data_IF_454674795622
#
_entry.id   IF_454674795622
#
_cell.length_a   1.000
_cell.length_b   1.000
_cell.length_c   1.000
_cell.angle_alpha   90.00
_cell.angle_beta   90.00
_cell.angle_gamma   90.00
#
_symmetry.space_group_name_H-M   'P 1'
#
loop_
_entity.id
_entity.type
_entity.pdbx_description
1 polymer ?
#
# COMPACT_ATOMS: atom_id res chain seq x y z
N UNK A 1 9.07 2.29 14.95
CA UNK A 1 7.91 3.03 14.50
C UNK A 1 8.18 4.06 15.04
N UNK A 2 8.49 5.53 14.63
CA UNK A 2 8.74 6.63 16.01
C UNK A 2 7.93 7.53 14.95
N UNK A 3 7.20 7.63 14.19
CA UNK A 3 6.51 8.49 13.64
C UNK A 3 4.92 9.45 14.94
N UNK A 4 4.85 10.42 14.67
CA UNK A 4 2.81 10.69 15.18
C UNK A 4 2.47 10.34 14.05
N UNK A 5 1.28 10.25 14.46
CA UNK A 5 0.10 9.80 14.01
C UNK A 5 -1.26 9.98 14.72
N UNK A 6 -2.17 10.15 13.90
CA UNK A 6 -3.76 10.51 14.19
C UNK A 6 -4.69 9.31 13.74
N UNK A 7 -5.85 8.66 14.41
CA UNK A 7 -6.64 7.96 13.91
C UNK A 7 -8.25 8.11 14.08
N UNK A 8 -9.07 7.60 13.05
CA UNK A 8 -10.18 8.30 13.51
C UNK A 8 -11.17 7.05 13.01
N UNK A 9 -11.83 6.30 14.30
CA UNK A 9 -12.52 5.11 13.94
C UNK A 9 -14.02 5.66 14.27
N UNK A 10 -14.57 4.97 12.91
CA UNK A 10 -16.10 4.92 12.78
C UNK A 10 -16.55 3.76 12.94
N UNK A 11 -17.43 4.31 14.22
CA UNK A 11 -18.18 2.92 14.64
C UNK A 11 -20.10 2.97 15.02
N UNK A 12 -20.66 2.29 15.41
CA UNK A 12 -22.21 1.91 15.19
C UNK A 12 -22.76 1.11 16.68
N UNK A 13 -23.80 0.67 17.14
CA UNK A 13 -24.00 -0.23 17.42
C UNK A 13 -23.76 -0.14 18.95
N UNK A 14 -23.41 1.73 19.91
CA UNK A 14 -23.06 1.97 21.05
C UNK A 14 -23.79 3.11 20.99
N UNK A 15 -23.84 4.19 21.71
CA UNK A 15 -24.31 5.39 21.61
C UNK A 15 -22.80 6.03 22.31
N UNK A 16 -23.02 7.05 22.03
CA UNK A 16 -21.64 8.09 23.18
C UNK A 16 -21.47 8.44 24.07
N UNK A 17 -22.63 8.47 25.02
CA UNK A 17 -22.78 8.31 26.29
C UNK A 17 -21.79 7.05 26.92
N UNK A 18 -21.98 5.62 26.23
CA UNK A 18 -21.93 4.32 27.15
C UNK A 18 -20.50 4.25 26.09
N UNK A 19 -20.10 4.90 25.13
CA UNK A 19 -18.54 4.95 24.64
C UNK A 19 -17.99 5.82 25.49
N UNK A 20 -17.98 6.64 25.59
CA UNK A 20 -17.51 8.05 27.09
C UNK A 20 -17.01 6.73 28.20
N UNK A 21 -18.78 6.22 28.58
CA UNK A 21 -17.73 5.33 30.11
C UNK A 21 -17.05 4.75 29.78
N UNK A 22 -17.05 3.10 28.88
CA UNK A 22 -16.41 2.60 28.41
C UNK A 22 -14.38 3.02 28.23
N UNK A 23 -14.29 4.14 27.55
CA UNK A 23 -13.04 4.94 27.05
C UNK A 23 -12.31 5.49 29.20
N UNK A 24 -13.16 6.13 29.54
CA UNK A 24 -12.76 6.35 31.27
C UNK A 24 -12.97 5.05 31.51
N UNK A 25 -13.65 4.16 32.24
CA UNK A 25 -13.10 3.74 32.58
C UNK A 25 -11.53 2.29 32.61
N UNK A 26 -10.95 2.37 30.96
CA UNK A 26 -9.84 2.18 31.11
C UNK A 26 -8.53 3.60 31.20
N UNK A 27 -9.39 4.72 31.89
CA UNK A 27 -8.12 5.89 31.99
C UNK A 27 -8.12 6.96 30.68
N UNK A 28 -8.73 6.39 29.77
CA UNK A 28 -8.74 7.37 28.76
C UNK A 28 -9.35 8.57 28.73
N UNK A 29 -8.71 9.83 28.53
CA UNK A 29 -9.12 10.69 28.22
C UNK A 29 -9.95 11.65 27.30
N UNK A 30 -11.03 11.31 27.34
CA UNK A 30 -12.39 11.70 26.14
C UNK A 30 -13.36 12.63 26.40
N UNK A 31 -13.28 12.90 25.80
CA UNK A 31 -14.64 14.35 25.58
C UNK A 31 -15.96 13.83 24.52
N UNK A 32 -16.90 14.20 24.78
CA UNK A 32 -18.09 14.38 23.64
C UNK A 32 -17.80 15.91 22.97
N UNK A 33 -18.03 16.00 21.85
CA UNK A 33 -17.59 17.53 20.78
C UNK A 33 -18.73 17.44 20.11
N UNK A 34 -19.16 18.31 19.74
CA UNK A 34 -19.58 19.00 18.81
C UNK A 34 -19.05 18.50 17.17
N UNK A 35 -19.45 18.54 16.39
CA UNK A 35 -18.76 18.36 14.47
C UNK A 35 -17.46 19.17 14.48
N UNK A 36 -16.46 19.26 14.83
CA UNK A 36 -15.27 19.50 14.61
C UNK A 36 -14.20 19.07 13.82
N UNK A 37 -12.81 20.12 13.24
CA UNK A 37 -11.69 19.32 12.55
C UNK A 37 -10.83 19.29 13.47
N UNK A 38 -10.95 20.15 14.96
CA UNK A 38 -9.68 20.45 15.55
C UNK A 38 -8.93 19.48 16.21
N UNK A 39 -7.34 19.65 16.25
CA UNK A 39 -6.35 18.20 16.81
C UNK A 39 -6.82 19.01 18.77
N UNK A 40 -6.61 18.54 19.27
CA UNK A 40 -7.04 17.94 21.04
C UNK A 40 -5.90 17.34 20.90
N UNK A 41 -5.78 17.62 22.59
CA UNK A 41 -4.78 16.88 23.68
C UNK A 41 -5.47 15.67 24.21
N UNK A 42 -6.97 15.54 24.06
CA UNK A 42 -7.55 14.17 24.28
C UNK A 42 -8.43 13.38 23.22
N UNK A 43 -9.07 12.55 23.41
CA UNK A 43 -9.64 11.51 22.28
C UNK A 43 -11.46 12.28 22.64
N UNK A 44 -11.91 12.55 21.52
CA UNK A 44 -13.24 12.78 21.15
C UNK A 44 -14.17 12.44 20.38
N UNK A 45 -15.25 12.18 20.83
CA UNK A 45 -16.67 11.56 19.97
C UNK A 45 -16.95 12.56 19.45
N UNK A 46 -17.10 12.51 17.98
CA UNK A 46 -17.70 13.86 16.97
C UNK A 46 -18.86 12.70 16.04
N UNK A 47 -20.46 13.75 15.84
CA UNK A 47 -21.00 12.91 14.76
C UNK A 47 -20.18 13.31 13.45
N UNK A 48 -20.23 12.31 12.33
CA UNK A 48 -20.16 12.20 11.24
C UNK A 48 -21.41 11.81 10.28
N UNK A 49 -21.42 12.28 9.65
CA UNK A 49 -22.78 12.56 8.66
C UNK A 49 -22.33 11.21 7.58
N UNK A 50 -21.14 10.05 7.15
CA UNK A 50 -21.10 9.69 6.34
C UNK A 50 -21.32 8.13 6.96
N UNK A 51 -21.16 8.45 8.43
CA UNK A 51 -21.20 7.13 9.20
C UNK A 51 -23.06 7.01 9.78
N UNK A 52 -23.15 5.71 9.11
CA UNK A 52 -24.90 5.71 9.27
C UNK A 52 -24.99 4.87 10.52
N UNK A 53 -25.71 5.59 11.31
CA UNK A 53 -26.13 5.31 12.83
C UNK A 53 -25.08 5.16 13.72
N UNK A 54 -23.50 6.18 13.04
CA UNK A 54 -22.81 6.00 14.51
C UNK A 54 -22.34 7.06 14.72
N UNK A 55 -21.24 7.26 14.79
CA UNK A 55 -20.23 8.24 15.41
C UNK A 55 -18.18 8.12 15.02
N UNK A 56 -18.02 9.44 15.33
CA UNK A 56 -16.51 8.73 15.23
C UNK A 56 -15.76 9.23 16.40
N UNK A 57 -14.67 7.90 16.49
CA UNK A 57 -13.66 8.36 17.78
C UNK A 57 -12.31 8.95 17.07
N UNK A 58 -11.96 10.03 17.58
CA UNK A 58 -10.91 10.67 16.99
C UNK A 58 -9.97 10.91 17.95
N UNK A 59 -8.35 10.14 17.74
CA UNK A 59 -7.37 10.25 18.61
C UNK A 59 -6.71 12.37 18.58
N UNK A 60 -5.92 12.13 19.84
CA UNK A 60 -5.20 12.97 20.10
C UNK A 60 -3.67 12.70 18.90
N UNK A 61 -2.65 13.65 18.94
CA UNK A 61 -1.65 12.91 18.49
C UNK A 61 -0.89 12.16 19.21
N UNK A 62 -0.76 10.93 18.57
CA UNK A 62 0.06 9.53 19.12
C UNK A 62 1.34 9.40 18.37
N UNK A 63 2.18 8.90 19.38
CA UNK A 63 3.48 8.69 19.01
C UNK A 63 4.37 7.12 18.70
N UNK A 64 4.42 6.48 17.98
CA UNK A 64 5.42 5.57 18.19
C UNK A 64 4.65 4.22 18.83
N UNK A 65 5.32 3.09 19.56
CA UNK A 65 4.67 2.25 19.49
C UNK A 65 3.51 2.20 21.12
N UNK A 66 3.77 3.15 22.23
CA UNK A 66 2.76 3.81 22.90
C UNK A 66 1.66 4.22 22.18
N UNK A 67 1.90 4.92 21.58
CA UNK A 67 0.32 5.52 20.99
C UNK A 67 -0.17 4.55 20.04
N UNK A 68 0.49 3.53 19.45
CA UNK A 68 -0.08 2.29 18.94
C UNK A 68 -1.23 1.34 19.81
N UNK A 69 -0.39 1.10 21.46
CA UNK A 69 -1.04 0.61 22.66
C UNK A 69 -2.19 1.51 22.96
N UNK A 70 -2.03 2.42 22.93
CA UNK A 70 -3.40 3.42 23.33
C UNK A 70 -4.13 3.31 22.48
N UNK A 71 -3.94 3.14 21.19
CA UNK A 71 -5.30 3.09 20.23
C UNK A 71 -5.45 1.50 20.40
N UNK A 72 -5.06 0.73 20.64
CA UNK A 72 -5.51 -0.83 20.99
C UNK A 72 -6.57 -0.87 21.91
N UNK A 73 -5.78 -0.39 23.70
CA UNK A 73 -6.80 -0.06 24.74
C UNK A 73 -8.44 1.09 23.89
N UNK A 74 -8.34 1.46 23.42
CA UNK A 74 -9.26 2.37 22.66
C UNK A 74 -10.28 1.16 22.34
N UNK A 75 -9.81 0.28 21.18
CA UNK A 75 -10.63 -0.20 20.49
C UNK A 75 -10.56 -1.30 21.01
N UNK A 76 -10.46 -1.92 22.06
CA UNK A 76 -10.51 -3.20 23.00
C UNK A 76 -11.71 -2.76 23.88
N UNK A 77 -11.96 -1.20 24.60
CA UNK A 77 -12.41 -0.81 25.24
C UNK A 77 -14.24 -0.75 24.66
N UNK A 78 -13.78 -0.31 23.51
CA UNK A 78 -15.27 0.05 22.45
C UNK A 78 -15.70 -1.28 21.84
N UNK A 79 -15.20 -2.57 21.81
CA UNK A 79 -15.38 -3.83 21.59
C UNK A 79 -15.76 -4.44 23.25
N UNK A 80 -15.17 -4.16 24.18
CA UNK A 80 -16.13 -4.61 25.00
C UNK A 80 -16.52 -4.55 25.59
N UNK A 81 -17.54 -2.78 24.91
CA UNK A 81 -18.40 -2.08 25.09
C UNK A 81 -19.96 -2.54 23.91
N UNK A 82 -19.39 -3.57 23.44
CA UNK A 82 -20.11 -4.17 22.52
C UNK A 82 -20.25 -3.02 21.37
N UNK A 83 -19.59 -1.85 20.84
CA UNK A 83 -19.39 -1.27 20.15
C UNK A 83 -19.04 -2.03 18.88
N UNK A 84 -19.40 -1.98 17.34
CA UNK A 84 -19.56 -2.65 16.07
C UNK A 84 -19.25 -1.97 14.86
N UNK A 85 -19.16 -2.42 13.87
CA UNK A 85 -19.10 -2.07 12.42
C UNK A 85 -19.92 -2.04 11.74
N UNK A 86 -20.02 -1.23 10.39
CA UNK A 86 -21.38 -1.73 9.22
C UNK A 86 -20.61 -0.98 8.02
N UNK A 87 -20.84 -1.42 7.09
CA UNK A 87 -20.29 -1.17 5.63
C UNK A 87 -19.98 0.48 5.60
N UNK A 88 -20.86 1.64 6.11
CA UNK A 88 -20.77 2.80 6.15
C UNK A 88 -19.24 3.10 6.89
N UNK A 89 -18.45 2.17 7.94
CA UNK A 89 -17.79 2.79 8.71
C UNK A 89 -16.16 2.55 8.49
N UNK A 90 -15.24 3.83 8.65
CA UNK A 90 -13.78 3.96 8.16
C UNK A 90 -12.81 3.55 9.36
N UNK A 91 -12.23 3.32 9.16
CA UNK A 91 -10.72 3.36 9.93
C UNK A 91 -9.48 4.03 9.39
N UNK A 92 -9.38 5.49 9.76
CA UNK A 92 -8.72 6.33 8.64
C UNK A 92 -7.60 6.72 9.91
N UNK A 93 -6.14 6.92 9.05
CA UNK A 93 -4.91 6.90 9.81
C UNK A 93 -4.46 8.09 9.05
N UNK A 94 -4.06 9.20 10.11
CA UNK A 94 -3.31 10.49 9.75
C UNK A 94 -1.66 10.50 9.77
N UNK A 95 -0.95 10.55 9.09
CA UNK A 95 0.64 10.89 9.67
C UNK A 95 1.09 11.89 9.22
N UNK A 96 1.74 12.34 10.25
CA UNK A 96 2.85 13.09 10.33
C UNK A 96 3.52 13.77 9.19
N UNK A 97 3.69 14.63 8.15
CA UNK A 97 4.02 14.61 7.21
C UNK A 97 5.43 16.23 7.29
N UNK A 98 5.78 16.53 8.00
CA UNK A 98 6.79 17.47 8.38
C UNK A 98 7.88 17.19 8.06
N UNK A 99 8.39 15.76 7.98
CA UNK A 99 9.73 15.28 7.65
C UNK A 99 9.85 14.77 6.08
N UNK A 100 8.47 15.06 5.44
CA UNK A 100 8.55 14.67 4.10
C UNK A 100 8.69 15.82 2.66
N UNK A 101 9.61 15.20 2.16
CA UNK A 101 9.48 16.18 0.59
C UNK A 101 8.40 15.73 -0.04
N UNK A 102 8.09 16.87 -1.02
CA UNK A 102 7.24 16.66 -2.11
C UNK A 102 7.92 15.59 -3.36
N UNK A 103 9.02 14.98 -2.99
CA UNK A 103 9.67 13.69 -3.68
C UNK A 103 9.24 12.64 -3.02
N UNK A 104 9.69 12.31 -1.61
CA UNK A 104 9.00 11.07 -0.56
C UNK A 104 7.46 11.32 -1.03
N UNK A 105 6.54 12.34 -1.00
CA UNK A 105 4.88 11.84 -0.93
C UNK A 105 4.18 11.46 -2.31
N UNK A 106 5.16 12.17 -3.93
CA UNK A 106 5.26 11.37 -4.22
C UNK A 106 5.83 9.82 -4.69
N UNK A 107 6.90 9.35 -3.84
CA UNK A 107 7.41 7.97 -4.17
C UNK A 107 6.12 7.31 -3.08
N UNK A 108 5.61 7.97 -2.04
CA UNK A 108 4.39 7.47 -1.16
C UNK A 108 3.06 7.13 -1.76
N UNK A 109 2.93 7.96 -2.69
CA UNK A 109 1.42 7.68 -3.42
C UNK A 109 1.74 6.71 -4.70
N UNK A 110 2.79 6.92 -5.93
CA UNK A 110 3.35 5.85 -6.68
C UNK A 110 3.90 4.55 -5.98
N UNK A 111 4.07 4.66 -5.11
CA UNK A 111 3.84 2.97 -4.42
C UNK A 111 2.59 2.30 -4.54
N UNK A 112 2.02 3.18 -3.64
CA UNK A 112 0.58 2.92 -3.17
C UNK A 112 -0.35 2.55 -4.35
N UNK A 113 -0.09 3.38 -5.44
CA UNK A 113 -0.73 2.53 -6.79
C UNK A 113 -0.24 1.40 -7.32
N UNK A 114 0.79 1.39 -6.90
CA UNK A 114 1.75 -0.15 -7.76
C UNK A 114 0.97 -1.15 -7.26
N UNK A 115 1.33 -0.81 -5.84
CA UNK A 115 0.38 -2.11 -4.66
C UNK A 115 -0.60 -2.09 -4.31
N UNK A 116 -1.96 -1.35 -4.88
CA UNK A 116 -3.17 -0.98 -4.39
C UNK A 116 -3.77 -2.21 -4.47
N UNK A 117 -3.85 -3.50 -5.74
CA UNK A 117 -4.44 -4.31 -5.99
C UNK A 117 -4.18 -5.12 -4.63
N UNK A 118 -2.99 -5.47 -4.08
CA UNK A 118 -2.65 -5.96 -2.86
C UNK A 118 -3.09 -5.89 -1.94
N UNK A 119 -2.67 -4.22 -1.74
CA UNK A 119 -3.58 -4.17 -0.64
C UNK A 119 -5.18 -3.64 -0.66
N UNK A 120 -5.78 -4.23 -1.78
CA UNK A 120 -7.20 -4.80 -1.74
C UNK A 120 -7.56 -6.13 -1.53
N UNK A 121 -6.77 -6.59 -1.88
CA UNK A 121 -6.82 -7.94 -1.41
C UNK A 121 -7.27 -8.67 0.45
N UNK A 122 -6.63 -7.30 1.02
CA UNK A 122 -6.95 -7.35 2.68
C UNK A 122 -7.91 -7.00 2.77
N UNK A 123 -8.23 -6.16 1.96
CA UNK A 123 -9.72 -5.49 2.25
C UNK A 123 -11.38 -6.39 2.39
N UNK A 124 -11.95 -5.73 2.90
CA UNK A 124 -13.54 -6.31 2.42
C UNK A 124 -13.89 -5.73 1.06
N UNK A 125 -14.99 -6.52 -0.09
CA UNK A 125 -15.66 -5.53 -1.37
C UNK A 125 -16.02 -4.34 -1.48
N UNK A 126 -15.74 -4.24 -0.23
CA UNK A 126 -16.43 -2.34 -0.06
C UNK A 126 -15.60 -1.38 0.13
N UNK A 127 -14.13 -1.58 0.09
CA UNK A 127 -13.02 -0.96 0.05
C UNK A 127 -12.01 -1.38 -0.96
N UNK A 128 -12.48 -2.12 -1.89
CA UNK A 128 -11.42 -2.39 -3.30
C UNK A 128 -11.67 -1.76 -4.03
N UNK A 129 -10.89 -1.10 -5.30
CA UNK A 129 -10.86 -0.60 -6.54
C UNK A 129 -11.38 1.00 -6.37
N UNK A 130 -12.48 1.03 -6.60
CA UNK A 130 -13.20 2.50 -6.75
C UNK A 130 -14.96 1.96 -6.71
N UNK A 131 -15.24 1.22 -5.72
CA UNK A 131 -16.39 0.58 -5.59
C UNK A 131 -16.97 1.90 -4.18
N UNK A 132 -16.24 2.12 -3.17
CA UNK A 132 -16.59 3.71 -2.69
C UNK A 132 -16.13 4.81 -3.02
N UNK A 133 -16.89 5.17 -2.84
CA UNK A 133 -17.16 6.92 -3.22
C UNK A 133 -16.18 7.83 -1.88
N UNK A 134 -15.85 7.30 -1.07
CA UNK A 134 -15.21 7.76 0.30
C UNK A 134 -13.30 7.51 -0.12
N UNK A 135 -13.34 6.38 -0.61
CA UNK A 135 -11.86 6.20 -1.05
C UNK A 135 -11.51 5.60 -2.14
N UNK A 136 -11.45 5.93 -3.05
CA UNK A 136 -11.57 6.11 -4.61
C UNK A 136 -9.88 5.84 -4.70
N UNK A 137 -9.32 4.90 -5.81
CA UNK A 137 -8.20 4.65 -6.04
C UNK A 137 -7.30 5.68 -6.68
N UNK A 138 -5.87 6.02 -6.27
CA UNK A 138 -5.12 6.71 -5.98
C UNK A 138 -4.48 7.31 -7.70
N UNK A 139 -4.89 6.05 -8.32
CA UNK A 139 -4.23 5.89 -9.80
C UNK A 139 -5.12 6.89 -10.91
N UNK A 140 -6.58 7.31 -10.42
CA UNK A 140 -7.60 8.03 -10.82
C UNK A 140 -6.68 9.75 -10.52
N UNK A 141 -5.77 9.96 -9.88
CA UNK A 141 -5.36 11.35 -9.69
C UNK A 141 -3.68 11.51 -10.18
N UNK A 142 -3.21 10.05 -10.87
CA UNK A 142 -2.07 10.38 -11.22
C UNK A 142 -2.10 10.38 -12.71
N UNK A 143 -1.70 11.93 -12.57
CA UNK A 143 -1.98 12.60 -13.64
C UNK A 143 -0.50 13.75 -14.02
N UNK A 144 -0.69 14.57 -15.75
CA UNK A 144 0.77 15.03 -15.58
C UNK A 144 0.74 16.38 -14.49
N UNK A 145 0.02 16.78 -13.80
CA UNK A 145 -0.15 17.87 -12.69
C UNK A 145 0.37 17.48 -11.82
N UNK A 146 -0.33 16.45 -11.42
CA UNK A 146 0.57 15.77 -9.65
C UNK A 146 1.99 15.35 -10.21
N UNK A 147 2.33 14.49 -11.61
CA UNK A 147 3.69 14.12 -11.60
C UNK A 147 4.46 15.68 -11.59
N UNK A 148 3.80 16.59 -12.38
CA UNK A 148 5.00 17.89 -12.27
C UNK A 148 4.81 19.22 -11.18
N UNK A 149 4.17 18.77 -10.36
CA UNK A 149 4.27 19.28 -8.82
C UNK A 149 5.66 19.34 -8.08
N UNK A 150 6.13 20.48 -7.54
CA UNK A 150 7.00 20.31 -6.90
C UNK A 150 6.91 20.66 -5.60
N UNK A 151 5.87 20.61 -5.05
CA UNK A 151 5.66 20.87 -3.51
C UNK A 151 4.89 20.01 -3.01
N UNK A 152 4.32 19.99 -1.65
CA UNK A 152 3.31 19.08 -1.19
C UNK A 152 1.89 19.53 -1.45
N UNK A 153 2.20 20.89 -1.53
CA UNK A 153 0.43 22.11 -1.43
C UNK A 153 0.23 21.57 -2.62
N UNK A 154 1.53 22.13 -3.81
CA UNK A 154 0.97 21.41 -5.23
C UNK A 154 0.40 20.11 -6.01
N UNK A 155 1.27 19.12 -4.70
CA UNK A 155 0.24 17.87 -4.72
C UNK A 155 -0.88 17.20 -4.55
N UNK A 156 -0.97 18.64 -3.04
CA UNK A 156 -2.82 18.23 -2.62
C UNK A 156 -3.45 19.37 -3.61
N UNK A 157 -2.83 19.95 -4.32
CA UNK A 157 -3.77 21.14 -5.34
C UNK A 157 -4.28 20.11 -6.83
N UNK A 158 -2.98 19.25 -7.32
CA UNK A 158 -2.96 18.18 -8.29
C UNK A 158 -4.53 16.96 -7.64
N UNK A 159 -4.85 16.95 -6.34
CA UNK A 159 -5.84 15.69 -6.27
C UNK A 159 -7.01 16.54 -5.93
N UNK A 160 -8.29 15.72 -7.24
CA UNK A 160 -9.29 16.63 -6.97
C UNK A 160 -10.71 16.13 -6.16
N UNK A 161 -10.15 16.00 -4.90
CA UNK A 161 -10.74 15.75 -3.68
C UNK A 161 -10.07 15.06 -2.37
N UNK A 162 -10.55 15.07 -1.58
CA UNK A 162 -10.05 14.15 -0.71
C UNK A 162 -10.42 12.70 -0.40
N UNK A 163 -11.77 12.39 -0.95
CA UNK A 163 -12.38 10.92 -0.81
C UNK A 163 -11.56 10.07 -1.83
N UNK A 164 -9.80 9.95 -1.51
CA UNK A 164 -9.26 8.71 -2.02
C UNK A 164 -8.72 7.69 -1.09
N UNK A 165 -8.06 6.74 -1.69
CA UNK A 165 -7.63 6.08 -0.35
C UNK A 165 -6.26 6.12 0.38
N UNK A 166 -5.52 7.21 -0.50
CA UNK A 166 -4.54 8.28 0.46
C UNK A 166 -4.97 9.56 -0.07
N UNK A 167 -5.18 10.10 0.91
CA UNK A 167 -5.72 12.14 0.88
C UNK A 167 -4.55 12.86 1.46
N UNK A 168 -4.33 13.51 0.61
CA UNK A 168 -3.18 14.36 0.07
C UNK A 168 -3.53 15.93 0.84
N UNK A 169 -5.23 16.50 0.70
CA UNK A 169 -5.83 17.80 1.29
C UNK A 169 -5.65 17.76 2.70
N UNK A 170 -4.99 16.30 3.29
CA UNK A 170 -5.07 16.54 4.96
C UNK A 170 -3.74 17.18 5.56
N UNK A 171 -3.26 17.46 4.26
CA UNK A 171 -1.56 17.97 4.36
C UNK A 171 -2.32 19.55 5.12
N UNK A 172 -2.83 20.33 4.12
CA UNK A 172 -3.11 21.95 4.01
C UNK A 172 -3.80 22.10 5.15
N UNK A 173 -4.52 20.90 6.21
CA UNK A 173 -5.19 21.24 7.05
C UNK A 173 -4.56 20.82 8.39
N UNK A 174 -3.77 19.99 8.74
CA UNK A 174 -3.35 19.04 9.66
C UNK A 174 -1.84 19.14 9.62
N UNK A 175 -0.83 19.03 8.17
CA UNK A 175 0.37 18.77 7.75
C UNK A 175 0.48 17.38 7.76
N UNK A 176 -0.22 16.69 7.51
CA UNK A 176 -0.88 15.02 7.61
C UNK A 176 -0.78 14.57 6.12
N UNK A 177 -0.10 13.52 5.47
CA UNK A 177 -1.04 12.42 4.74
C UNK A 177 -2.26 11.71 5.63
N UNK A 178 -3.40 11.29 4.89
CA UNK A 178 -4.56 10.63 5.82
C UNK A 178 -4.34 9.41 4.82
N UNK A 179 -4.62 7.97 5.12
CA UNK A 179 -4.84 6.96 4.68
C UNK A 179 -6.59 6.69 5.04
N UNK A 180 -7.25 6.07 4.09
CA UNK A 180 -8.96 6.16 4.68
C UNK A 180 -9.44 4.88 3.86
N UNK A 181 -8.21 3.51 3.58
CA UNK A 181 -8.72 3.08 3.21
C UNK A 181 -9.50 1.53 3.86
N UNK A 182 -8.56 1.92 5.04
CA UNK A 182 -9.59 0.47 6.25
C UNK A 182 -10.87 0.62 6.14
N UNK A 183 -11.60 -0.08 6.28
CA UNK A 183 -12.94 -0.58 6.69
C UNK A 183 -12.53 -0.12 8.32
N UNK A 184 -14.35 0.33 8.97
CA UNK A 184 -14.06 0.39 10.58
C UNK A 184 -14.20 -0.99 10.96
N UNK A 185 -13.19 -0.98 12.54
CA UNK A 185 -12.95 -2.00 12.73
C UNK A 185 -12.43 -1.45 14.81
N UNK A 186 -13.33 -2.50 15.08
CA UNK A 186 -12.83 -2.05 16.65
C UNK A 186 -11.86 -3.16 17.28
N UNK A 187 -10.96 -3.80 16.68
CA UNK A 187 -10.41 -5.06 16.61
C UNK A 187 -9.06 -4.53 16.98
N UNK A 188 -8.65 -4.28 17.88
CA UNK A 188 -7.43 -4.07 18.71
C UNK A 188 -6.04 -4.15 17.75
N UNK A 189 -5.73 -5.53 17.35
CA UNK A 189 -5.05 -5.93 16.44
C UNK A 189 -4.95 -5.61 15.07
N UNK A 190 -5.93 -5.28 14.39
CA UNK A 190 -6.29 -4.32 12.99
C UNK A 190 -5.71 -3.23 13.10
N UNK A 191 -6.21 -2.64 14.09
CA UNK A 191 -5.54 -1.09 14.77
C UNK A 191 -4.42 -0.90 14.22
N UNK A 192 -3.40 -1.63 15.47
CA UNK A 192 -2.47 -1.62 15.61
C UNK A 192 -1.22 -2.24 14.20
N UNK A 193 -2.14 -3.39 13.61
CA UNK A 193 -1.13 -4.15 12.70
C UNK A 193 -1.29 -3.12 11.19
N UNK A 194 -2.38 -1.71 10.69
CA UNK A 194 -2.43 -1.09 9.71
C UNK A 194 -1.63 0.15 10.16
N UNK A 195 -1.52 0.26 11.38
CA UNK A 195 -0.89 1.82 12.08
C UNK A 195 0.51 1.39 11.75
N UNK A 196 1.18 0.44 11.90
CA UNK A 196 2.84 -0.30 11.57
C UNK A 196 3.01 -0.14 10.27
N UNK A 197 2.24 -1.51 9.93
CA UNK A 197 1.81 -1.02 7.97
C UNK A 197 2.23 0.12 7.55
N UNK A 198 1.35 1.17 7.79
CA UNK A 198 1.13 2.54 6.70
C UNK A 198 2.44 2.99 7.42
N UNK A 199 2.68 3.19 8.81
CA UNK A 199 3.88 3.76 9.06
C UNK A 199 5.17 2.89 8.27
N UNK A 200 5.72 1.85 8.29
CA UNK A 200 6.26 1.01 7.70
C UNK A 200 6.83 1.84 6.27
N UNK A 201 5.76 1.74 5.60
CA UNK A 201 5.68 1.88 4.15
C UNK A 201 5.69 3.22 3.98
N UNK A 202 5.29 4.14 4.61
CA UNK A 202 6.04 5.42 4.58
C UNK A 202 7.32 6.18 4.81
N UNK A 203 8.09 4.68 5.86
CA UNK A 203 9.88 5.32 6.34
C UNK A 203 10.53 4.83 5.39
N UNK A 204 10.22 3.24 4.26
CA UNK A 204 10.70 2.72 3.31
C UNK A 204 10.57 3.56 1.89
N UNK A 205 9.59 4.33 1.91
CA UNK A 205 9.41 5.40 0.50
C UNK A 205 10.58 6.49 0.99
N UNK A 206 11.01 7.10 2.46
CA UNK A 206 11.96 8.10 2.32
C UNK A 206 13.40 7.63 2.08
N UNK A 207 13.50 6.22 2.26
CA UNK A 207 15.09 5.71 2.15
C UNK A 207 15.12 5.62 0.71
N UNK A 208 16.19 6.51 0.36
CA UNK A 208 17.15 6.32 -1.21
C UNK A 208 16.71 4.60 -1.65
N UNK A 209 16.28 4.34 -2.48
CA UNK A 209 16.27 3.13 -3.04
C UNK A 209 17.61 2.64 -2.60
N UNK A 210 17.52 1.37 -2.04
CA UNK A 210 19.14 0.87 -1.67
C UNK A 210 19.72 0.33 -3.09
N UNK A 211 20.50 0.77 -3.33
CA UNK A 211 21.41 0.35 -4.69
C UNK A 211 20.86 -0.90 -5.08
N UNK A 212 20.09 -1.39 -5.84
CA UNK A 212 19.77 -2.40 -6.67
C UNK A 212 21.39 -3.58 -6.28
N UNK A 213 20.94 -4.63 -5.27
CA UNK A 213 22.35 -5.53 -5.00
C UNK A 213 23.01 -6.06 -6.06
N UNK A 214 24.16 -5.46 -6.18
CA UNK A 214 24.57 -5.52 -7.40
C UNK A 214 24.99 -7.06 -7.99
N UNK A 215 23.62 -7.12 -8.71
CA UNK A 215 23.35 -8.32 -9.77
C UNK A 215 24.82 -9.13 -10.15
N UNK A 216 25.30 -9.93 -9.65
CA UNK A 216 26.46 -10.15 -10.49
C UNK A 216 26.26 -10.10 -11.93
N UNK A 217 27.13 -9.40 -13.16
CA UNK A 217 27.18 -9.46 -14.10
C UNK A 217 26.94 -11.07 -14.46
N UNK A 218 25.69 -11.17 -15.52
CA UNK A 218 25.67 -12.51 -16.22
C UNK A 218 26.44 -12.94 -16.86
N UNK A 219 27.89 -13.52 -16.33
CA UNK A 219 28.60 -14.18 -17.50
C UNK A 219 27.95 -14.47 -18.89
N UNK A 220 27.80 -13.95 -19.30
CA UNK A 220 27.30 -14.77 -20.93
C UNK A 220 28.66 -15.70 -21.27
N UNK A 221 27.85 -17.13 -22.06
CA UNK A 221 28.70 -17.98 -22.31
C UNK A 221 29.56 -17.31 -23.72
N UNK A 222 30.40 -18.14 -24.04
CA UNK A 222 31.19 -17.15 -25.07
C UNK A 222 30.47 -17.85 -26.67
N UNK A 223 29.67 -17.26 -27.02
CA UNK A 223 28.60 -17.89 -28.03
C UNK A 223 28.97 -17.14 -29.36
N UNK A 224 28.85 -17.48 -30.35
CA UNK A 224 29.07 -16.65 -31.84
C UNK A 224 27.81 -16.64 -32.72
N UNK A 225 28.00 -15.75 -33.22
CA UNK A 225 27.09 -15.78 -34.38
C UNK A 225 25.52 -15.19 -34.30
N UNK A 226 24.85 -15.13 -34.67
CA UNK A 226 23.57 -15.77 -34.07
C UNK A 226 22.83 -15.86 -32.81
N UNK A 227 24.05 -16.60 -32.01
CA UNK A 227 23.47 -16.81 -30.95
C UNK A 227 24.01 -15.89 -30.02
N UNK A 228 24.90 -15.46 -29.95
CA UNK A 228 25.93 -14.27 -29.62
C UNK A 228 24.34 -13.04 -29.33
N UNK A 229 24.06 -12.83 -30.60
CA UNK A 229 23.06 -11.99 -31.10
C UNK A 229 21.99 -11.51 -30.52
N UNK A 230 20.79 -13.14 -30.03
CA UNK A 230 20.05 -13.50 -29.12
C UNK A 230 20.69 -13.17 -27.55
N UNK A 231 21.52 -13.73 -27.66
CA UNK A 231 22.17 -13.84 -25.94
C UNK A 231 22.31 -12.01 -25.02
N UNK A 232 22.36 -11.20 -26.44
CA UNK A 232 22.75 -10.14 -26.17
C UNK A 232 21.24 -9.38 -26.22
N UNK A 233 20.35 -9.55 -26.63
CA UNK A 233 19.18 -8.95 -26.74
C UNK A 233 18.61 -9.57 -25.54
N UNK A 234 18.65 -10.84 -24.91
CA UNK A 234 18.17 -10.81 -23.52
C UNK A 234 19.07 -10.13 -22.83
N UNK A 235 19.92 -10.24 -22.40
CA UNK A 235 20.97 -8.90 -21.30
C UNK A 235 20.69 -7.89 -21.80
N UNK A 236 20.33 -7.17 -22.55
CA UNK A 236 20.07 -5.87 -23.22
C UNK A 236 18.24 -5.94 -22.47
N UNK A 237 17.62 -6.82 -22.87
CA UNK A 237 16.09 -6.24 -22.47
C UNK A 237 15.21 -7.13 -21.21
N UNK A 238 16.12 -8.00 -20.96
CA UNK A 238 15.56 -8.91 -19.40
C UNK A 238 14.62 -10.18 -20.23
N UNK A 239 13.60 -9.20 -20.94
CA UNK A 239 12.23 -10.67 -20.97
C UNK A 239 12.34 -9.80 -23.12
N UNK A 240 12.01 -11.20 -23.45
CA UNK A 240 11.81 -11.05 -24.98
C UNK A 240 10.97 -11.91 -25.33
N UNK A 241 10.17 -11.58 -25.71
CA UNK A 241 9.07 -12.34 -26.56
C UNK A 241 9.29 -12.79 -27.57
N UNK A 242 8.00 -13.78 -28.11
CA UNK A 242 8.23 -14.58 -29.01
C UNK A 242 8.69 -13.85 -30.36
N UNK A 243 7.34 -13.21 -30.46
CA UNK A 243 7.56 -12.48 -31.91
C UNK A 243 8.34 -11.37 -31.98
N UNK A 244 9.04 -10.71 -30.85
CA UNK A 244 10.34 -9.85 -31.22
C UNK A 244 11.29 -10.18 -31.48
N UNK A 245 11.72 -11.77 -31.31
CA UNK A 245 12.47 -13.02 -31.75
C UNK A 245 12.88 -13.28 -33.20
N UNK A 246 10.98 -13.51 -33.31
CA UNK A 246 11.03 -13.86 -34.80
C UNK A 246 10.94 -12.85 -35.87
N UNK A 247 10.49 -11.48 -35.45
CA UNK A 247 10.67 -10.55 -36.17
C UNK A 247 12.27 -9.87 -36.32
N UNK A 248 13.04 -9.72 -35.19
CA UNK A 248 14.48 -9.28 -35.49
C UNK A 248 15.88 -10.42 -35.98
N UNK A 249 14.97 -11.43 -36.17
CA UNK A 249 16.22 -12.64 -37.21
C UNK A 249 15.42 -13.48 -37.57
N UNK A 250 13.95 -13.02 -38.44
CA UNK A 250 13.21 -13.46 -39.30
C UNK A 250 13.20 -14.66 -38.90
N UNK A 251 12.88 -15.03 -38.27
CA UNK A 251 12.42 -16.50 -37.93
C UNK A 251 10.60 -17.08 -37.22
N UNK A 252 10.29 -18.22 -38.11
CA UNK A 252 9.40 -18.47 -37.98
C UNK A 252 9.42 -19.15 -36.08
N UNK A 253 7.99 -19.14 -35.51
CA UNK A 253 8.15 -19.25 -34.04
C UNK A 253 8.78 -20.47 -33.21
N UNK A 254 8.57 -21.74 -33.95
CA UNK A 254 9.34 -22.92 -33.99
C UNK A 254 11.27 -22.41 -33.66
N UNK A 255 11.34 -21.93 -34.72
CA UNK A 255 12.74 -21.66 -34.98
C UNK A 255 13.56 -20.54 -33.74
N UNK A 256 12.82 -19.47 -33.40
CA UNK A 256 12.88 -19.21 -32.15
C UNK A 256 12.73 -19.86 -30.89
N UNK A 257 11.83 -20.81 -30.59
CA UNK A 257 12.11 -21.55 -29.06
C UNK A 257 12.66 -22.46 -29.58
N UNK A 258 13.43 -22.87 -30.57
CA UNK A 258 14.99 -24.01 -30.91
C UNK A 258 16.02 -23.00 -30.60
N UNK A 259 15.91 -21.94 -30.93
CA UNK A 259 16.75 -21.24 -30.46
C UNK A 259 17.44 -20.58 -28.88
N UNK A 260 16.03 -20.57 -28.12
CA UNK A 260 16.24 -20.70 -27.03
C UNK A 260 16.39 -21.77 -26.29
N UNK A 261 16.08 -22.47 -26.96
CA UNK A 261 16.24 -24.09 -25.95
C UNK A 261 17.60 -24.14 -26.18
N UNK A 262 18.61 -24.09 -27.40
CA UNK A 262 20.19 -23.94 -27.35
C UNK A 262 20.85 -22.95 -26.72
N UNK A 263 20.42 -22.03 -26.66
CA UNK A 263 20.85 -20.92 -24.77
C UNK A 263 20.72 -21.66 -23.71
N UNK A 264 19.60 -22.34 -23.33
CA UNK A 264 19.55 -23.26 -21.87
C UNK A 264 20.81 -24.05 -22.32
N UNK A 265 20.69 -24.64 -23.39
CA UNK A 265 21.98 -25.84 -23.06
C UNK A 265 23.35 -25.16 -23.28
N UNK A 266 23.50 -24.14 -23.70
CA UNK A 266 24.81 -23.21 -23.25
C UNK A 266 24.73 -22.59 -22.02
N UNK A 267 23.96 -22.95 -21.43
CA UNK A 267 24.16 -22.47 -19.65
C UNK A 267 23.19 -20.95 -19.15
N UNK A 268 22.85 -20.57 -20.50
CA UNK A 268 21.73 -19.08 -19.90
C UNK A 268 20.55 -19.73 -19.48
N UNK A 269 19.92 -18.87 -18.46
CA UNK A 269 18.89 -19.51 -17.76
C UNK A 269 17.69 -18.41 -17.90
N UNK A 270 17.13 -19.37 -18.76
CA UNK A 270 15.81 -18.63 -19.42
C UNK A 270 14.23 -19.10 -19.30
N UNK A 271 13.08 -18.68 -18.38
CA UNK A 271 12.62 -19.19 -18.28
C UNK A 271 11.17 -18.74 -18.75
N UNK A 272 10.17 -19.53 -19.18
CA UNK A 272 8.98 -19.02 -20.06
C UNK A 272 8.30 -18.18 -19.65
N UNK A 273 7.97 -17.49 -19.77
CA UNK A 273 6.55 -16.06 -19.15
C UNK A 273 5.58 -15.56 -20.13
N UNK A 274 4.87 -14.69 -19.80
CA UNK A 274 4.02 -14.29 -20.97
C UNK A 274 4.32 -12.55 -20.61
N UNK A 275 4.58 -11.41 -21.20
CA UNK A 275 4.43 -10.47 -21.46
C UNK A 275 3.29 -9.83 -22.38
N UNK A 276 2.77 -9.25 -21.94
CA UNK A 276 1.19 -8.55 -22.43
C UNK A 276 0.33 -9.47 -23.27
N UNK A 277 -0.06 -11.01 -22.64
CA UNK A 277 -0.56 -11.85 -22.95
C UNK A 277 0.25 -12.73 -24.12
N UNK A 278 1.35 -12.31 -24.53
CA UNK A 278 2.28 -13.32 -25.42
C UNK A 278 3.13 -13.82 -24.79
N UNK A 279 3.40 -15.33 -25.70
CA UNK A 279 5.01 -15.57 -25.53
C UNK A 279 5.44 -15.21 -25.08
N UNK A 280 7.03 -15.43 -24.10
CA UNK A 280 7.82 -15.20 -24.22
C UNK A 280 9.10 -15.84 -23.11
N UNK A 281 10.16 -15.06 -22.88
CA UNK A 281 11.12 -15.43 -22.24
C UNK A 281 11.62 -14.80 -21.36
N UNK A 282 12.31 -14.93 -19.98
CA UNK A 282 13.17 -14.27 -19.39
C UNK A 282 14.26 -14.65 -18.80
N UNK A 283 15.44 -13.45 -18.91
CA UNK A 283 17.05 -14.10 -18.43
C UNK A 283 16.73 -13.63 -16.89
N UNK A 284 17.28 -14.65 -16.66
CA UNK A 284 17.27 -14.83 -14.86
C UNK A 284 18.70 -14.60 -14.74
N UNK A 285 18.71 -13.85 -13.44
CA UNK A 285 19.98 -12.81 -13.30
C UNK A 285 20.30 -12.09 -14.12
N UNK A 286 19.63 -11.71 -15.15
CA UNK A 286 20.26 -10.06 -16.21
C UNK A 286 19.86 -8.85 -15.74
N UNK A 287 20.29 -7.33 -16.04
CA UNK A 287 19.65 -6.45 -15.82
C UNK A 287 18.17 -6.03 -16.57
N UNK A 288 17.28 -6.12 -15.95
CA UNK A 288 15.77 -5.61 -16.90
C UNK A 288 16.40 -3.68 -17.63
N UNK A 289 16.56 -3.47 -18.73
CA UNK A 289 16.62 -2.57 -18.84
C UNK A 289 15.13 -2.03 -18.32
N UNK A 290 15.46 -0.50 -17.79
CA UNK A 290 14.23 0.09 -17.55
C UNK A 290 12.88 -0.05 -18.80
N UNK A 291 11.90 -1.33 -17.95
CA UNK A 291 10.61 -1.46 -18.07
C UNK A 291 9.78 0.13 -17.44
N UNK A 292 9.00 0.30 -17.40
CA UNK A 292 8.22 1.03 -16.43
C UNK A 292 8.18 0.21 -15.20
N UNK A 293 7.77 1.45 -14.21
CA UNK A 293 8.43 0.68 -12.50
C UNK A 293 7.37 -0.31 -12.17
N UNK A 294 6.86 -1.17 -12.50
CA UNK A 294 5.92 -2.09 -12.04
C UNK A 294 6.15 -3.46 -11.77
N UNK A 295 7.53 -4.03 -11.89
CA UNK A 295 7.77 -5.41 -11.89
C UNK A 295 9.23 -5.54 -10.95
N UNK A 296 9.55 -4.77 -10.04
CA UNK A 296 10.08 -4.87 -8.90
C UNK A 296 9.32 -5.66 -7.80
N UNK A 297 9.28 -6.89 -7.33
CA UNK A 297 8.98 -7.47 -6.22
C UNK A 297 9.90 -7.03 -5.35
N UNK A 298 9.19 -6.20 -5.07
CA UNK A 298 10.21 -5.59 -3.36
C UNK A 298 10.57 -6.44 -2.38
N UNK A 299 11.26 -6.83 -1.99
CA UNK A 299 11.81 -8.06 -0.81
C UNK A 299 11.08 -7.31 0.73
N UNK A 300 11.18 -6.11 0.52
CA UNK A 300 10.25 -5.90 2.29
C UNK A 300 8.92 -5.98 1.74
N UNK A 301 7.97 -5.92 0.92
CA UNK A 301 6.71 -6.12 0.38
C UNK A 301 6.32 -7.66 0.49
N UNK A 302 7.09 -8.30 -0.10
CA UNK A 302 6.99 -9.84 0.42
C UNK A 302 6.91 -9.72 2.10
N UNK A 303 8.24 -9.61 2.88
CA UNK A 303 8.12 -9.86 4.12
C UNK A 303 6.84 -9.04 4.63
N UNK A 304 6.59 -7.88 4.46
CA UNK A 304 5.31 -7.27 5.07
C UNK A 304 3.60 -8.01 4.85
N UNK A 305 3.93 -8.14 3.22
CA UNK A 305 2.64 -9.19 2.62
C UNK A 305 2.69 -10.40 3.52
N UNK A 306 3.53 -11.43 4.09
CA UNK A 306 3.57 -12.46 4.00
C UNK A 306 3.56 -12.35 6.13
N UNK A 307 3.52 -11.25 6.45
CA UNK A 307 3.36 -10.97 7.90
C UNK A 307 1.74 -11.37 8.35
N UNK A 308 1.80 -9.68 7.01
CA UNK A 308 -0.02 -9.89 7.02
C UNK A 308 -0.85 -11.00 6.58
N UNK A 309 -0.53 -11.25 5.90
CA UNK A 309 -1.08 -13.21 4.59
C UNK A 309 -1.27 -13.82 6.13
N UNK A 310 -0.18 -14.27 6.75
CA UNK A 310 -0.44 -15.28 7.71
C UNK A 310 -1.18 -14.95 9.01
N UNK A 311 -0.49 -13.93 9.27
CA UNK A 311 -1.64 -12.98 10.48
C UNK A 311 -3.32 -13.52 10.16
N UNK A 312 -3.94 -13.02 8.80
CA UNK A 312 -4.84 -12.95 8.25
C UNK A 312 -5.97 -14.70 8.35
N UNK A 313 -4.55 -15.44 7.33
CA UNK A 313 -4.46 -17.01 7.34
C UNK A 313 -4.94 -17.79 8.77
N UNK A 314 -4.01 -17.55 9.74
CA UNK A 314 -4.20 -17.84 10.87
C UNK A 314 -5.07 -18.02 11.52
N UNK A 315 -5.97 -16.00 11.64
CA UNK A 315 -7.17 -16.41 12.11
C UNK A 315 -8.64 -17.20 11.33
N UNK A 316 -8.49 -16.94 9.89
CA UNK A 316 -9.29 -17.92 9.43
C UNK A 316 -9.34 -19.29 9.77
N UNK A 317 -8.16 -19.96 10.12
CA UNK A 317 -8.11 -21.70 10.37
C UNK A 317 -8.71 -21.44 11.97
N UNK A 318 -8.52 -20.54 12.43
CA UNK A 318 -9.41 -20.86 14.54
C UNK A 318 -10.73 -20.28 14.22
N UNK A 319 -11.11 -19.45 13.09
CA UNK A 319 -12.53 -19.21 13.02
C UNK A 319 -13.40 -20.57 12.08
N UNK A 320 -12.21 -21.27 11.82
CA UNK A 320 -13.51 -22.52 10.91
C UNK A 320 -13.02 -23.59 11.70
N UNK A 321 -12.48 -23.26 12.93
CA UNK A 321 -11.79 -24.61 13.95
C UNK A 321 -13.00 -24.52 15.20
N UNK A 322 -13.34 -23.56 15.65
CA UNK A 322 -14.82 -22.78 16.33
C UNK A 322 -15.99 -22.68 15.63
#
# INVERSE_FOLDING_TARGET
>A
MDRKFGIELEIVGINREAALRALRAVSINVQDERYNHDTRNHWKLVPDGSVTGGFEVVSPILRGEAGIEEAMTVAEALSDAEATVNRSCGFHVHFDAADLSAADVKAIVHRYAAYEAEIDAFMPPSRRGNTNSYCGSVTRFLNRRFNEARTIDELAAAQPGRYFKVNLQSYRRHGTLEFRQHSGTVNANKVANWVRFLGEFIDQCKRPAAPAPAVPAVELPVLSGVRARLAEMFAAQGTVTLAAMCERFGWQPHTARAAVTRLRRAGLRLSPVRQNGQPAYRLEGGQASAAPAAERTDSLWTGISERVTRFYQRRAAVLAAA
#
